data_IF_346326375817
#
_entry.id   IF_346326375817
#
_cell.length_a   1.000
_cell.length_b   1.000
_cell.length_c   1.000
_cell.angle_alpha   90.00
_cell.angle_beta   90.00
_cell.angle_gamma   90.00
#
_symmetry.space_group_name_H-M   'P 1'
#
loop_
_entity.id
_entity.type
_entity.pdbx_description
1 polymer ?
#
# COMPACT_ATOMS: atom_id res chain seq x y z
N UNK A 1 -7.91 -21.12 -28.67
CA UNK A 1 -8.39 -20.13 -30.07
C UNK A 1 -9.76 -19.31 -29.60
N UNK A 2 -9.75 -18.48 -29.18
CA UNK A 2 -11.00 -17.58 -29.32
C UNK A 2 -12.34 -18.06 -28.82
N UNK A 3 -12.40 -18.01 -27.69
CA UNK A 3 -14.11 -17.43 -26.80
C UNK A 3 -14.82 -16.75 -27.45
N UNK A 4 -14.73 -16.26 -28.77
CA UNK A 4 -15.09 -14.73 -28.34
C UNK A 4 -16.62 -14.76 -29.76
N UNK A 5 -16.79 -16.09 -30.14
CA UNK A 5 -17.51 -15.98 -31.48
C UNK A 5 -18.83 -16.64 -31.06
N UNK A 6 -19.20 -16.75 -29.66
CA UNK A 6 -20.20 -18.06 -29.24
C UNK A 6 -21.64 -17.18 -28.63
N UNK A 7 -21.38 -16.04 -28.62
CA UNK A 7 -21.93 -15.20 -27.96
C UNK A 7 -23.44 -14.52 -28.67
N UNK A 8 -23.33 -14.97 -30.18
CA UNK A 8 -24.32 -14.24 -31.27
C UNK A 8 -25.33 -15.31 -31.49
N UNK A 9 -25.49 -16.09 -30.38
CA UNK A 9 -26.36 -17.48 -31.23
C UNK A 9 -27.73 -17.75 -30.63
N UNK A 10 -28.30 -16.16 -29.89
CA UNK A 10 -29.83 -16.45 -28.76
C UNK A 10 -30.77 -15.31 -29.82
N UNK A 11 -31.05 -15.53 -30.82
CA UNK A 11 -32.52 -15.28 -31.14
C UNK A 11 -33.26 -16.10 -30.28
N UNK A 12 -34.62 -15.92 -29.97
CA UNK A 12 -35.25 -15.13 -30.66
C UNK A 12 -36.75 -15.08 -29.37
N UNK A 13 -37.49 -14.18 -29.57
CA UNK A 13 -38.81 -13.84 -29.46
C UNK A 13 -39.23 -13.61 -27.45
N UNK A 14 -38.05 -13.78 -26.83
CA UNK A 14 -37.98 -13.79 -25.07
C UNK A 14 -38.18 -12.63 -24.46
N UNK A 15 -36.97 -11.35 -25.39
CA UNK A 15 -36.10 -10.04 -24.60
C UNK A 15 -37.10 -8.77 -24.61
N UNK A 16 -37.59 -8.42 -24.89
CA UNK A 16 -38.62 -7.16 -25.30
C UNK A 16 -38.78 -6.69 -23.63
N UNK A 17 -39.56 -7.73 -22.80
CA UNK A 17 -39.92 -7.38 -21.54
C UNK A 17 -38.92 -7.14 -20.71
N UNK A 18 -37.89 -8.00 -20.16
CA UNK A 18 -36.46 -7.84 -20.18
C UNK A 18 -35.52 -6.58 -20.36
N UNK A 19 -35.78 -6.01 -21.75
CA UNK A 19 -35.17 -5.12 -22.30
C UNK A 19 -35.36 -4.09 -21.86
N UNK A 20 -36.93 -3.68 -21.49
CA UNK A 20 -36.91 -2.54 -20.74
C UNK A 20 -36.51 -2.42 -19.05
N UNK A 21 -36.62 -3.03 -18.42
CA UNK A 21 -35.99 -3.64 -17.37
C UNK A 21 -34.41 -3.64 -17.10
N UNK A 22 -33.75 -3.79 -18.28
CA UNK A 22 -32.58 -3.84 -18.54
C UNK A 22 -31.96 -2.37 -18.76
N UNK A 23 -32.74 -1.68 -19.67
CA UNK A 23 -32.48 -0.16 -19.77
C UNK A 23 -32.50 0.22 -18.65
N UNK A 24 -33.61 0.33 -17.58
CA UNK A 24 -34.09 0.87 -16.49
C UNK A 24 -32.74 0.81 -15.67
N UNK A 25 -31.89 -0.25 -15.38
CA UNK A 25 -31.06 -0.41 -14.59
C UNK A 25 -29.60 0.29 -15.28
N UNK A 26 -29.48 0.12 -16.05
CA UNK A 26 -28.60 0.86 -17.22
C UNK A 26 -28.38 2.44 -16.75
N UNK A 27 -29.92 2.86 -17.15
CA UNK A 27 -30.14 4.82 -16.67
C UNK A 27 -30.19 4.54 -14.91
N UNK A 28 -30.35 4.00 -14.43
CA UNK A 28 -30.49 3.97 -12.86
C UNK A 28 -28.98 4.15 -12.09
N UNK A 29 -27.70 3.07 -12.81
CA UNK A 29 -26.53 2.70 -12.61
C UNK A 29 -26.00 4.24 -13.38
N UNK A 30 -26.32 5.30 -14.27
CA UNK A 30 -25.43 5.64 -14.83
C UNK A 30 -25.49 7.65 -14.09
N UNK A 31 -26.91 7.35 -12.88
CA UNK A 31 -27.09 8.21 -11.81
C UNK A 31 -26.60 8.43 -11.14
N UNK A 32 -25.67 7.46 -10.46
CA UNK A 32 -24.83 6.87 -9.52
C UNK A 32 -23.24 7.53 -9.99
N UNK A 33 -23.10 8.31 -11.16
CA UNK A 33 -21.71 8.61 -11.71
C UNK A 33 -21.57 10.32 -11.79
N UNK A 34 -22.25 11.02 -10.63
CA UNK A 34 -21.62 12.02 -9.98
C UNK A 34 -20.31 12.02 -9.71
N UNK A 35 -19.80 12.34 -9.67
CA UNK A 35 -18.40 12.36 -9.47
C UNK A 35 -18.53 14.21 -8.50
N UNK A 36 -18.00 13.93 -7.36
CA UNK A 36 -17.41 15.24 -6.30
C UNK A 36 -16.37 16.22 -7.39
N UNK A 37 -17.06 17.00 -7.83
CA UNK A 37 -16.03 18.11 -8.21
C UNK A 37 -16.12 18.76 -6.92
N UNK A 38 -14.96 18.83 -6.03
CA UNK A 38 -14.46 19.75 -5.50
C UNK A 38 -13.47 20.97 -6.08
N UNK A 39 -14.25 21.92 -5.86
CA UNK A 39 -13.67 23.36 -6.14
C UNK A 39 -12.73 23.33 -4.62
N UNK A 40 -12.52 22.17 -4.21
CA UNK A 40 -10.84 22.67 -2.86
C UNK A 40 -9.60 23.43 -4.07
N UNK A 41 -9.82 24.49 -3.05
CA UNK A 41 -8.19 25.08 -3.34
C UNK A 41 -7.49 23.90 -3.12
N UNK A 42 -6.62 23.70 -4.13
CA UNK A 42 -5.22 22.56 -3.91
C UNK A 42 -4.74 23.72 -3.27
N UNK A 43 -4.91 23.55 -1.59
CA UNK A 43 -4.07 23.29 -0.46
C UNK A 43 -2.82 22.16 -1.62
N UNK A 44 -2.10 22.40 -1.63
CA UNK A 44 -0.95 21.71 -1.92
C UNK A 44 -0.28 20.92 0.01
N UNK A 45 -0.49 20.24 0.46
CA UNK A 45 -0.52 19.98 1.35
C UNK A 45 0.88 18.51 0.70
N UNK A 46 1.74 18.91 0.94
CA UNK A 46 2.82 17.49 0.32
C UNK A 46 3.02 16.91 1.87
N UNK A 47 2.82 15.06 1.05
CA UNK A 47 2.26 14.21 1.99
C UNK A 47 4.11 14.40 2.51
N UNK A 48 3.99 14.95 3.77
CA UNK A 48 5.59 14.73 4.44
C UNK A 48 5.82 13.14 4.60
N UNK A 49 6.93 12.05 4.38
CA UNK A 49 6.92 10.93 4.79
C UNK A 49 6.82 11.06 6.34
N UNK A 50 6.42 9.54 6.82
CA UNK A 50 6.52 9.92 8.40
C UNK A 50 7.28 9.61 9.02
N UNK A 51 7.63 10.15 9.79
CA UNK A 51 8.80 9.89 11.64
C UNK A 51 8.44 8.64 12.24
N UNK A 52 9.40 8.34 13.18
CA UNK A 52 9.71 7.90 13.99
C UNK A 52 8.10 7.88 15.26
N UNK A 53 8.58 9.18 15.66
CA UNK A 53 7.16 9.79 16.36
C UNK A 53 5.59 9.17 15.84
N UNK A 54 5.18 9.50 14.51
CA UNK A 54 4.25 9.35 13.96
C UNK A 54 3.85 7.92 14.03
N UNK A 55 5.26 7.03 13.34
CA UNK A 55 4.65 5.80 13.46
C UNK A 55 4.46 5.18 14.66
N UNK A 56 4.93 5.75 16.08
CA UNK A 56 4.98 4.84 17.07
C UNK A 56 3.64 5.39 17.69
N UNK A 57 3.15 6.42 16.92
CA UNK A 57 1.85 7.08 17.59
C UNK A 57 1.03 6.38 17.14
N UNK A 58 1.26 6.23 15.85
CA UNK A 58 -0.53 4.91 15.33
C UNK A 58 -0.17 4.12 15.52
N UNK A 59 1.17 3.40 15.43
CA UNK A 59 1.33 1.92 16.58
C UNK A 59 2.41 1.89 17.28
N UNK A 60 2.26 1.70 18.55
CA UNK A 60 3.47 1.95 19.54
C UNK A 60 4.00 0.50 19.75
N UNK A 61 3.48 -0.40 19.44
CA UNK A 61 4.56 -1.70 19.36
C UNK A 61 5.20 -2.32 17.56
N UNK A 62 4.90 -1.00 16.65
CA UNK A 62 5.51 -1.17 15.54
C UNK A 62 7.05 -1.32 15.41
N UNK A 63 7.34 -2.51 14.83
CA UNK A 63 8.93 -2.69 14.91
C UNK A 63 10.00 -1.95 13.76
N UNK A 64 10.25 -0.97 13.78
CA UNK A 64 10.69 0.13 12.97
C UNK A 64 12.51 0.37 13.22
N UNK A 65 12.42 1.00 12.00
CA UNK A 65 14.32 1.23 11.60
C UNK A 65 14.62 2.19 10.74
N UNK A 66 15.06 3.07 11.29
CA UNK A 66 15.45 4.17 10.35
C UNK A 66 16.33 4.20 9.71
N UNK A 67 16.39 4.78 8.49
CA UNK A 67 17.36 4.87 7.28
C UNK A 67 16.97 5.87 6.43
N UNK A 68 18.23 6.87 6.16
CA UNK A 68 18.51 8.25 5.08
C UNK A 68 17.08 9.06 5.48
N UNK A 69 16.34 9.24 6.91
CA UNK A 69 15.61 9.73 7.53
C UNK A 69 13.86 9.09 6.91
N UNK A 70 14.47 7.77 5.93
CA UNK A 70 12.64 7.00 5.98
C UNK A 70 12.76 5.94 7.22
N UNK A 71 11.34 5.59 7.70
CA UNK A 71 10.81 4.99 8.45
C UNK A 71 10.70 3.84 7.79
N UNK A 72 11.31 2.65 8.36
CA UNK A 72 11.15 1.33 7.18
C UNK A 72 10.27 0.18 8.73
N UNK A 73 9.22 -0.24 8.58
CA UNK A 73 8.99 -1.02 9.32
C UNK A 73 9.07 -2.50 9.37
N UNK A 74 9.69 -2.98 10.05
CA UNK A 74 10.55 -4.45 10.07
C UNK A 74 9.64 -5.30 10.51
N UNK A 75 8.27 -6.15 9.85
CA UNK A 75 7.68 -7.24 9.91
C UNK A 75 8.36 -8.52 9.03
N UNK A 76 9.52 -8.74 9.02
CA UNK A 76 10.09 -10.18 8.80
C UNK A 76 10.81 -10.97 9.67
N UNK A 77 10.01 -12.14 9.70
CA UNK A 77 10.51 -13.69 10.88
C UNK A 77 12.24 -13.35 10.49
N UNK A 78 13.11 -13.13 11.08
CA UNK A 78 14.62 -13.26 10.83
C UNK A 78 14.76 -14.38 9.66
N UNK A 79 15.13 -14.33 9.14
CA UNK A 79 15.58 -15.70 8.14
C UNK A 79 17.31 -15.39 8.17
N UNK A 80 17.74 -16.53 8.90
CA UNK A 80 19.11 -16.70 9.42
C UNK A 80 19.97 -17.07 8.43
N UNK A 81 19.59 -17.68 6.79
CA UNK A 81 20.15 -17.49 5.54
C UNK A 81 19.50 -17.68 4.42
N UNK A 82 18.92 -15.80 4.02
CA UNK A 82 18.90 -16.08 2.66
C UNK A 82 20.04 -15.12 2.26
N UNK A 83 20.48 -15.31 0.99
CA UNK A 83 21.39 -14.92 0.27
C UNK A 83 21.47 -13.50 0.11
N UNK A 84 21.97 -12.67 0.68
CA UNK A 84 21.71 -11.22 0.34
C UNK A 84 22.00 -10.37 -0.92
N UNK A 85 21.12 -10.02 -1.97
CA UNK A 85 22.01 -10.04 -2.83
C UNK A 85 21.53 -8.28 -2.37
N UNK A 86 22.72 -7.37 -3.33
CA UNK A 86 22.92 -6.31 -3.18
C UNK A 86 21.83 -5.23 -3.42
N UNK A 87 20.66 -5.57 -4.14
CA UNK A 87 20.13 -4.73 -4.59
C UNK A 87 18.89 -4.21 -3.45
N UNK A 88 18.99 -5.58 -2.31
CA UNK A 88 18.24 -5.49 -1.45
C UNK A 88 18.49 -4.80 -0.22
N UNK A 89 19.36 -4.64 0.20
CA UNK A 89 20.77 -3.57 0.98
C UNK A 89 20.35 -2.65 1.29
N UNK A 90 19.46 -2.36 2.95
CA UNK A 90 19.04 -0.69 2.78
C UNK A 90 20.10 -0.40 3.74
N UNK A 91 20.37 -1.24 4.95
CA UNK A 91 21.63 -0.72 5.86
C UNK A 91 21.58 -1.52 7.06
N UNK A 92 23.43 -1.50 8.11
CA UNK A 92 23.28 -1.73 8.90
C UNK A 92 22.69 -1.31 10.48
N UNK A 93 21.84 -1.62 11.21
CA UNK A 93 21.71 -1.38 12.69
C UNK A 93 22.95 -0.89 13.48
N UNK A 94 22.86 0.11 13.90
CA UNK A 94 24.05 0.77 14.29
C UNK A 94 23.32 0.98 15.61
N UNK A 95 22.11 1.27 15.74
CA UNK A 95 21.95 1.97 17.52
C UNK A 95 20.58 1.14 17.56
N UNK A 96 20.36 1.01 18.95
CA UNK A 96 18.99 0.66 19.23
C UNK A 96 18.35 2.06 20.58
N UNK A 97 16.99 1.54 20.18
CA UNK A 97 16.06 2.91 20.53
C UNK A 97 14.89 3.18 21.16
N UNK A 98 13.91 2.92 21.99
CA UNK A 98 12.73 2.54 22.52
C UNK A 98 11.97 3.56 22.10
N UNK A 99 12.20 4.84 22.64
CA UNK A 99 11.89 6.31 22.31
C UNK A 99 12.03 7.16 20.71
N UNK A 100 10.84 7.64 20.43
CA UNK A 100 10.95 8.15 18.89
C UNK A 100 12.10 9.46 18.75
N UNK A 101 12.29 10.20 19.79
CA UNK A 101 13.25 11.52 19.90
C UNK A 101 14.52 10.83 19.86
N UNK A 102 14.52 9.22 19.89
CA UNK A 102 16.56 9.03 19.61
C UNK A 102 16.94 8.60 18.57
N UNK A 103 15.56 8.60 17.54
CA UNK A 103 15.91 7.72 16.28
C UNK A 103 16.67 8.66 15.49
N UNK A 104 17.82 8.06 14.93
CA UNK A 104 18.08 9.00 13.35
C UNK A 104 18.95 7.36 13.01
N UNK A 105 19.12 7.89 12.07
CA UNK A 105 19.83 6.77 10.69
C UNK A 105 20.33 5.80 10.94
N UNK A 106 20.18 4.52 10.94
CA UNK A 106 21.02 3.45 11.87
C UNK A 106 19.62 2.56 12.82
N UNK A 107 19.32 3.57 13.60
CA UNK A 107 17.98 3.05 15.08
C UNK A 107 17.78 2.32 14.52
N UNK A 108 17.29 1.18 15.25
CA UNK A 108 15.99 0.07 15.28
C UNK A 108 15.45 -0.25 16.83
N UNK A 109 14.21 -0.43 16.81
CA UNK A 109 13.40 -0.21 18.03
C UNK A 109 13.39 -2.12 18.70
N UNK A 110 13.52 -3.06 18.14
CA UNK A 110 13.65 -3.99 18.29
C UNK A 110 14.71 -5.29 17.77
N UNK A 111 15.36 -4.62 16.69
CA UNK A 111 16.17 -5.44 15.94
C UNK A 111 17.72 -5.30 16.70
N UNK A 112 18.20 -6.16 17.02
CA UNK A 112 19.99 -6.12 17.49
C UNK A 112 20.60 -5.20 16.81
N UNK A 113 21.77 -4.38 17.68
CA UNK A 113 22.60 -3.98 17.08
C UNK A 113 23.24 -5.08 15.89
N UNK A 114 24.17 -4.83 14.87
CA UNK A 114 25.45 -5.76 13.97
C UNK A 114 23.57 -6.53 12.69
N UNK A 115 22.58 -6.59 13.21
CA UNK A 115 21.76 -7.19 12.14
C UNK A 115 21.50 -6.34 11.02
N UNK A 116 21.66 -6.79 9.80
CA UNK A 116 21.31 -6.00 8.33
C UNK A 116 20.13 -6.28 7.99
N UNK A 117 19.42 -5.06 6.92
CA UNK A 117 18.09 -4.64 7.70
C UNK A 117 17.98 -4.95 5.76
N UNK A 118 17.28 -5.05 5.19
CA UNK A 118 16.63 -6.23 3.97
C UNK A 118 15.73 -5.22 3.55
N UNK A 119 15.60 -4.84 2.07
CA UNK A 119 14.10 -4.47 1.35
C UNK A 119 13.11 -4.56 1.25
N UNK A 120 12.06 -4.72 1.96
CA UNK A 120 10.78 -5.53 1.97
C UNK A 120 10.19 -5.04 0.85
N UNK A 121 9.75 -5.21 -0.11
CA UNK A 121 8.78 -4.80 -1.29
C UNK A 121 7.53 -4.80 -0.57
N UNK A 122 7.10 -3.26 -0.20
CA UNK A 122 5.62 -3.66 0.24
C UNK A 122 5.07 -2.55 -0.60
N UNK A 123 4.22 -3.36 -1.61
CA UNK A 123 3.18 -2.95 -2.26
C UNK A 123 1.75 -2.37 -2.15
#
# INVERSE_FOLDING_TARGET
>A
MNKVVDFLRLNEVGDISKKKDSLLIVVLFSLFLVACNETGTEDTSTSEKPDAAEALRLNNQADIFQWEGNIFQTEIEWIDELEMNEDQYIGDIQFSATKAEDFKNGTANHLPIGAKQKNVMIF
#
